data_IF_817030059799
#
_entry.id   IF_817030059799
#
_cell.length_a   1.000
_cell.length_b   1.000
_cell.length_c   1.000
_cell.angle_alpha   90.00
_cell.angle_beta   90.00
_cell.angle_gamma   90.00
#
_symmetry.space_group_name_H-M   'P 1'
#
loop_
_entity.id
_entity.type
_entity.pdbx_description
1 polymer ?
#
# COMPACT_ATOMS: atom_id res chain seq x y z
N UNK A 1 -36.75 -13.10 -2.13
CA UNK A 1 -38.18 -12.82 -1.18
C UNK A 1 -38.05 -12.44 0.24
N UNK A 2 -37.98 -11.37 0.49
CA UNK A 2 -37.55 -10.95 2.09
C UNK A 2 -38.07 -11.95 2.86
N UNK A 3 -39.08 -12.19 2.95
CA UNK A 3 -40.12 -12.94 3.57
C UNK A 3 -40.16 -14.37 3.87
N UNK A 4 -38.65 -14.63 3.41
CA UNK A 4 -37.69 -16.14 3.73
C UNK A 4 -36.91 -15.52 5.07
N UNK A 5 -36.78 -14.47 5.60
CA UNK A 5 -35.37 -14.13 6.37
C UNK A 5 -36.53 -14.26 7.58
N UNK A 6 -36.21 -15.28 8.51
CA UNK A 6 -36.53 -14.65 9.76
C UNK A 6 -35.20 -14.33 10.74
N UNK A 7 -36.43 -13.09 11.64
CA UNK A 7 -35.78 -12.59 12.66
C UNK A 7 -35.83 -13.65 13.78
N UNK A 8 -34.95 -13.98 14.13
CA UNK A 8 -34.99 -14.74 15.58
C UNK A 8 -34.52 -13.38 16.90
N UNK A 9 -35.86 -13.78 18.11
CA UNK A 9 -35.68 -12.27 19.04
C UNK A 9 -34.58 -12.80 19.65
N UNK A 10 -33.88 -11.85 19.94
CA UNK A 10 -32.44 -10.69 20.60
C UNK A 10 -31.47 -11.32 19.83
N UNK A 11 -31.07 -10.95 17.98
CA UNK A 11 -29.84 -10.83 17.24
C UNK A 11 -30.37 -9.48 16.35
N UNK A 12 -29.25 -9.29 16.65
CA UNK A 12 -29.16 -7.60 15.17
C UNK A 12 -28.01 -7.99 14.43
N UNK A 13 -29.04 -9.11 13.32
CA UNK A 13 -28.79 -9.74 12.23
C UNK A 13 -28.98 -10.21 11.41
N UNK A 14 -29.31 -10.71 10.51
CA UNK A 14 -30.03 -11.88 9.89
C UNK A 14 -28.96 -12.86 9.51
N UNK A 15 -28.90 -14.18 10.32
CA UNK A 15 -28.32 -15.11 9.73
C UNK A 15 -28.63 -16.02 8.46
N UNK A 16 -27.99 -15.89 7.46
CA UNK A 16 -27.90 -16.66 5.89
C UNK A 16 -28.18 -18.01 6.18
N UNK A 17 -28.75 -18.91 5.69
CA UNK A 17 -28.56 -20.56 5.90
C UNK A 17 -27.36 -20.41 5.17
N UNK A 18 -26.39 -21.10 5.18
CA UNK A 18 -25.01 -21.50 3.85
C UNK A 18 -25.39 -22.49 3.64
N UNK A 19 -24.97 -22.53 2.36
CA UNK A 19 -25.05 -24.05 1.35
C UNK A 19 -25.56 -25.02 1.93
N UNK A 20 -25.87 -26.27 2.35
CA UNK A 20 -26.15 -27.50 3.13
C UNK A 20 -24.91 -27.75 2.75
N UNK A 21 -23.99 -28.30 3.48
CA UNK A 21 -22.72 -28.95 3.66
C UNK A 21 -21.82 -27.97 4.11
N UNK A 22 -21.33 -26.88 4.96
CA UNK A 22 -20.74 -26.20 5.17
C UNK A 22 -19.39 -26.94 5.75
N UNK A 23 -18.42 -27.81 5.00
CA UNK A 23 -17.60 -27.69 5.29
C UNK A 23 -16.66 -26.81 6.23
N UNK A 24 -15.57 -26.64 7.46
CA UNK A 24 -15.13 -25.65 7.33
C UNK A 24 -14.13 -25.45 6.38
N UNK A 25 -13.92 -23.56 6.35
CA UNK A 25 -12.87 -23.47 5.64
C UNK A 25 -11.72 -23.35 6.17
N UNK A 26 -10.67 -24.08 5.60
CA UNK A 26 -9.48 -24.38 6.10
C UNK A 26 -8.50 -24.29 5.53
N UNK A 27 -8.16 -22.37 5.80
CA UNK A 27 -7.64 -22.09 5.50
C UNK A 27 -5.72 -21.91 6.17
N UNK A 28 -5.33 -22.52 4.84
CA UNK A 28 -4.04 -22.87 5.26
C UNK A 28 -2.94 -21.45 4.68
N UNK A 29 -2.55 -20.28 5.17
CA UNK A 29 -1.55 -19.08 4.84
C UNK A 29 -0.70 -19.71 4.36
N UNK A 30 -0.83 -19.49 3.17
CA UNK A 30 0.31 -19.14 2.40
C UNK A 30 1.21 -18.29 2.34
N UNK A 31 2.92 -17.84 3.15
CA UNK A 31 3.66 -17.23 3.65
C UNK A 31 3.89 -17.49 1.69
N UNK A 32 3.53 -16.18 0.85
CA UNK A 32 4.27 -16.02 -0.52
C UNK A 32 5.28 -15.90 -0.85
N UNK A 33 6.32 -15.76 0.31
CA UNK A 33 7.57 -15.36 0.34
C UNK A 33 7.99 -14.44 -0.86
N UNK A 34 8.05 -13.38 -0.51
CA UNK A 34 8.66 -12.17 -1.32
C UNK A 34 9.94 -12.62 -2.07
N UNK A 35 10.25 -12.83 -2.78
CA UNK A 35 11.93 -13.16 -3.07
C UNK A 35 12.62 -12.09 -3.21
N UNK A 36 13.41 -11.84 -2.24
CA UNK A 36 14.31 -10.38 -1.91
C UNK A 36 15.03 -10.79 -3.45
N UNK A 37 15.20 -10.84 -4.00
CA UNK A 37 16.02 -10.33 -5.16
C UNK A 37 17.32 -9.37 -4.63
N UNK A 38 18.47 -9.60 -4.67
CA UNK A 38 19.65 -8.42 -4.18
C UNK A 38 19.41 -7.25 -5.23
N UNK A 39 19.32 -6.21 -4.60
CA UNK A 39 19.01 -4.85 -5.57
C UNK A 39 17.87 -4.82 -5.12
N UNK A 40 16.82 -5.37 -5.02
CA UNK A 40 14.90 -5.50 -4.94
C UNK A 40 14.65 -5.23 -3.44
N UNK A 41 13.93 -4.38 -3.16
CA UNK A 41 12.50 -4.22 -2.14
C UNK A 41 11.62 -4.81 -1.94
N UNK A 42 10.95 -5.25 -1.31
CA UNK A 42 9.40 -5.70 -1.24
C UNK A 42 8.71 -4.44 -1.26
N UNK A 43 7.59 -4.66 -1.89
CA UNK A 43 6.55 -2.92 -2.54
C UNK A 43 5.88 -3.16 -1.28
N UNK A 44 5.27 -2.52 -0.28
CA UNK A 44 4.03 -2.93 0.59
C UNK A 44 3.38 -1.68 -0.08
N UNK A 45 1.84 -1.50 -0.20
CA UNK A 45 0.91 -0.32 -0.75
C UNK A 45 0.15 -0.69 0.42
N UNK A 46 -0.48 0.37 0.85
CA UNK A 46 -1.73 0.79 1.72
C UNK A 46 -2.76 2.06 1.45
N UNK A 47 -4.05 1.95 2.04
CA UNK A 47 -4.60 3.04 1.87
C UNK A 47 -4.03 3.86 2.77
N UNK A 48 -4.33 5.13 2.92
CA UNK A 48 -4.39 6.51 3.85
C UNK A 48 -5.63 6.46 4.19
N UNK A 49 -6.13 6.99 5.21
CA UNK A 49 -7.10 7.85 5.44
C UNK A 49 -7.81 8.97 4.80
N UNK A 50 -7.06 9.70 4.00
CA UNK A 50 -7.12 10.66 3.56
C UNK A 50 -6.20 10.91 1.93
N UNK A 51 -6.93 9.69 1.23
CA UNK A 51 -6.19 9.79 0.00
C UNK A 51 -6.76 10.36 -1.30
N UNK A 52 -6.54 10.39 -2.66
CA UNK A 52 -6.81 11.17 -3.66
C UNK A 52 -7.81 10.79 -4.25
N UNK A 53 -8.78 9.99 -3.96
CA UNK A 53 -9.77 9.77 -4.07
C UNK A 53 -10.80 10.68 -4.42
N UNK A 54 -12.09 10.33 -5.11
CA UNK A 54 -13.50 10.97 -5.64
C UNK A 54 -13.79 11.53 -4.53
N UNK A 55 -14.07 11.48 -3.11
CA UNK A 55 -14.86 11.63 -2.11
C UNK A 55 -14.66 12.54 -1.48
N UNK A 56 -13.02 12.30 -1.03
CA UNK A 56 -11.83 13.39 -0.21
C UNK A 56 -11.68 14.26 -1.35
N UNK A 57 -11.12 14.38 -2.77
CA UNK A 57 -10.97 15.34 -3.49
C UNK A 57 -12.30 16.44 -3.97
N UNK A 58 -13.32 15.94 -4.06
CA UNK A 58 -14.85 16.75 -3.94
C UNK A 58 -15.22 17.54 -2.60
N UNK A 59 -14.62 17.02 -1.96
CA UNK A 59 -15.49 17.32 -0.58
C UNK A 59 -14.16 18.61 0.49
N UNK A 60 -14.69 19.58 -0.19
CA UNK A 60 -13.75 21.24 0.16
C UNK A 60 -13.34 21.36 1.77
N UNK A 61 -13.69 20.49 2.78
CA UNK A 61 -13.51 20.09 4.26
C UNK A 61 -12.63 19.95 4.84
N UNK A 62 -12.25 18.26 3.51
CA UNK A 62 -11.17 17.44 3.91
C UNK A 62 -10.26 17.14 2.81
N UNK A 63 -10.10 17.90 1.10
CA UNK A 63 -9.53 17.94 0.15
C UNK A 63 -7.83 18.36 0.73
N UNK A 64 -7.64 19.38 1.42
CA UNK A 64 -6.59 19.78 1.91
C UNK A 64 -5.61 18.54 3.41
N UNK A 65 -6.42 17.50 3.28
CA UNK A 65 -5.85 16.66 4.31
C UNK A 65 -5.21 15.16 3.64
N UNK A 66 -5.31 15.52 2.07
CA UNK A 66 -4.36 14.28 1.34
C UNK A 66 -3.16 14.68 1.29
N UNK A 67 -2.00 14.08 1.37
CA UNK A 67 -0.69 14.25 1.22
C UNK A 67 0.00 14.05 0.07
N UNK A 68 0.75 14.61 -0.14
CA UNK A 68 1.20 13.82 -1.64
C UNK A 68 1.84 13.01 -1.41
N UNK A 69 1.72 11.84 -2.50
CA UNK A 69 2.64 10.56 -2.57
C UNK A 69 4.12 10.46 -2.41
N UNK A 70 4.42 9.80 -1.21
CA UNK A 70 6.21 9.43 -1.12
C UNK A 70 6.61 8.31 -1.00
N UNK A 71 7.97 8.11 -0.71
CA UNK A 71 8.59 6.44 -1.19
C UNK A 71 8.66 6.35 0.82
N UNK A 72 8.60 5.73 1.39
CA UNK A 72 8.97 5.35 2.79
C UNK A 72 9.77 4.27 2.74
N UNK A 73 11.38 4.36 3.32
CA UNK A 73 12.26 3.62 2.90
C UNK A 73 12.51 3.54 4.82
N UNK A 74 13.08 2.19 5.19
CA UNK A 74 14.21 2.42 6.33
C UNK A 74 15.37 2.74 6.19
N UNK A 75 16.01 3.54 7.62
CA UNK A 75 16.89 4.22 7.62
C UNK A 75 18.23 3.31 6.77
N UNK A 76 18.49 2.01 7.07
CA UNK A 76 19.84 1.65 6.74
C UNK A 76 19.20 1.63 5.14
N UNK A 77 18.86 0.97 4.67
CA UNK A 77 17.98 1.08 3.04
C UNK A 77 18.54 2.26 2.65
N UNK A 78 17.69 3.37 2.93
CA UNK A 78 18.14 4.91 2.92
C UNK A 78 19.85 4.71 3.04
N UNK A 79 20.33 4.06 3.69
CA UNK A 79 22.13 4.41 3.86
C UNK A 79 22.69 4.25 2.48
N UNK A 80 21.75 2.84 2.65
CA UNK A 80 22.76 1.49 1.87
C UNK A 80 22.57 2.47 -0.21
N UNK A 81 21.39 2.91 0.08
CA UNK A 81 21.17 3.89 -1.72
C UNK A 81 21.53 4.97 -1.37
N UNK A 82 22.08 5.41 -0.34
CA UNK A 82 23.33 6.83 -0.11
C UNK A 82 21.74 7.88 -0.54
N UNK A 83 20.97 8.08 0.00
CA UNK A 83 19.75 9.08 0.05
C UNK A 83 19.40 9.71 1.63
N UNK A 84 19.11 10.72 1.69
CA UNK A 84 18.81 11.07 2.83
C UNK A 84 17.15 11.82 2.60
N UNK A 85 16.68 12.07 3.59
CA UNK A 85 15.28 12.22 3.44
C UNK A 85 14.89 14.24 3.19
N UNK A 86 13.99 13.72 1.76
CA UNK A 86 13.62 14.92 0.91
C UNK A 86 14.14 14.21 -0.49
N UNK A 87 15.30 13.32 -0.25
CA UNK A 87 15.79 13.19 -1.72
C UNK A 87 15.21 12.41 -3.05
N UNK A 88 14.68 12.61 -4.07
CA UNK A 88 13.90 11.64 -4.88
C UNK A 88 14.55 10.74 -5.31
N UNK A 89 13.49 9.51 -5.69
CA UNK A 89 13.62 8.10 -6.27
C UNK A 89 12.61 7.90 -7.06
N UNK A 90 13.10 7.26 -7.62
CA UNK A 90 12.04 6.28 -9.04
C UNK A 90 12.22 5.33 -8.55
N UNK A 91 10.86 5.15 -8.15
CA UNK A 91 10.36 2.87 -7.57
C UNK A 91 9.97 2.56 -9.01
N UNK A 92 10.49 1.46 -9.08
CA UNK A 92 10.07 0.64 -10.52
C UNK A 92 9.65 -0.97 -10.49
N UNK A 93 8.58 -0.37 -10.84
CA UNK A 93 7.63 -1.45 -10.48
C UNK A 93 7.06 -2.62 -11.86
N UNK A 94 5.59 -2.43 -11.93
CA UNK A 94 4.92 -2.71 -13.38
C UNK A 94 5.32 -0.92 -14.03
N UNK A 95 5.66 -0.31 -13.70
CA UNK A 95 5.40 1.10 -14.10
C UNK A 95 6.43 1.51 -12.93
N UNK A 96 6.93 2.59 -13.27
CA UNK A 96 7.78 3.61 -12.31
C UNK A 96 7.11 5.55 -12.19
N UNK A 97 7.82 5.24 -10.72
CA UNK A 97 6.93 6.60 -10.09
C UNK A 97 7.94 7.26 -9.51
N UNK A 98 8.42 8.46 -9.84
CA UNK A 98 9.36 9.67 -9.11
C UNK A 98 8.64 10.05 -7.70
N UNK A 99 9.54 10.11 -6.47
CA UNK A 99 8.67 9.99 -5.09
C UNK A 99 9.96 10.76 -4.00
N UNK A 100 9.57 11.91 -3.69
CA UNK A 100 10.18 12.12 -2.31
C UNK A 100 10.67 11.16 -1.24
N UNK A 101 11.73 10.94 -0.67
CA UNK A 101 12.00 9.94 0.41
C UNK A 101 11.31 10.93 1.67
N UNK A 102 10.99 9.58 2.48
CA UNK A 102 10.71 9.67 3.95
C UNK A 102 11.44 8.42 4.57
N UNK A 103 11.97 8.94 5.80
CA UNK A 103 12.60 7.52 6.07
C UNK A 103 11.96 7.74 7.19
N UNK A 104 11.54 6.18 7.70
CA UNK A 104 10.74 5.40 8.42
C UNK A 104 11.42 4.50 9.54
N UNK A 105 11.72 4.49 10.41
CA UNK A 105 12.61 2.81 11.57
C UNK A 105 11.62 1.99 12.10
N UNK A 106 10.50 2.34 11.27
CA UNK A 106 9.23 1.54 11.97
C UNK A 106 8.95 0.53 11.05
N UNK A 107 9.51 0.87 9.55
CA UNK A 107 9.69 -0.14 8.40
C UNK A 107 10.59 -1.29 8.52
N UNK A 108 9.91 -2.17 8.05
CA UNK A 108 11.07 -3.75 8.01
C UNK A 108 12.35 -3.07 6.80
N UNK A 109 13.37 -3.78 7.31
CA UNK A 109 14.52 -3.89 6.12
C UNK A 109 14.48 -4.12 4.97
N UNK A 110 14.63 -3.74 3.78
CA UNK A 110 14.30 -4.42 2.70
C UNK A 110 12.94 -4.17 1.95
N UNK A 111 11.90 -3.06 2.36
CA UNK A 111 10.61 -2.79 2.32
C UNK A 111 10.49 -1.77 1.91
N UNK A 112 10.01 -1.40 0.63
CA UNK A 112 9.43 0.17 0.23
C UNK A 112 7.97 0.27 0.50
N UNK A 113 7.71 1.17 1.48
CA UNK A 113 6.35 1.41 1.66
C UNK A 113 5.55 2.61 0.45
N UNK A 114 5.09 2.53 -0.17
CA UNK A 114 4.34 3.38 -0.89
C UNK A 114 2.68 4.13 -0.88
N UNK A 115 2.04 4.57 -0.21
CA UNK A 115 0.71 5.15 0.32
C UNK A 115 0.09 4.95 -1.14
N UNK A 116 -1.02 4.01 -1.30
CA UNK A 116 -1.80 3.57 -2.65
C UNK A 116 -2.84 5.07 -2.85
N UNK A 117 -2.90 5.42 -3.98
CA UNK A 117 -3.93 6.16 -4.51
C UNK A 117 -3.89 7.74 -4.27
N UNK A 118 -2.65 8.43 -3.94
CA UNK A 118 -2.28 9.58 -3.98
C UNK A 118 -1.71 10.41 -5.15
N UNK A 119 -1.34 11.58 -5.30
CA UNK A 119 -1.01 12.25 -6.14
C UNK A 119 0.97 11.74 -6.21
N UNK A 120 0.76 11.30 -7.39
CA UNK A 120 2.30 10.96 -8.15
C UNK A 120 2.26 9.36 -7.89
N UNK A 121 1.59 8.36 -6.86
CA UNK A 121 1.68 7.53 -7.05
C UNK A 121 0.91 6.12 -8.00
N UNK A 122 0.28 6.78 -9.22
CA UNK A 122 -0.29 5.91 -10.11
C UNK A 122 0.70 5.41 -11.15
N UNK A 123 0.26 4.37 -11.01
CA UNK A 123 1.31 3.32 -11.76
C UNK A 123 1.76 2.35 -11.58
N UNK A 124 2.17 2.28 -9.95
CA UNK A 124 2.88 1.02 -9.11
C UNK A 124 1.59 -0.03 -9.09
N UNK A 125 1.90 -1.05 -9.01
CA UNK A 125 1.39 -2.39 -8.85
C UNK A 125 1.37 -2.83 -7.29
N UNK A 126 0.08 -3.24 -6.95
CA UNK A 126 -0.20 -3.25 -5.58
C UNK A 126 0.85 -4.57 -4.80
N UNK A 127 1.79 -5.02 -5.08
CA UNK A 127 2.46 -5.95 -4.62
C UNK A 127 3.48 -6.53 -5.41
N UNK A 128 4.83 -6.87 -4.98
CA UNK A 128 5.87 -7.20 -5.67
C UNK A 128 7.35 -6.79 -4.92
N UNK A 129 8.11 -7.10 -6.17
CA UNK A 129 9.80 -6.48 -5.59
C UNK A 129 9.64 -5.78 -6.23
N UNK A 130 10.35 -4.24 -6.15
CA UNK A 130 10.52 -3.32 -7.12
C UNK A 130 12.04 -2.98 -7.00
N UNK A 131 12.86 -2.34 -7.51
CA UNK A 131 14.03 -1.60 -7.69
C UNK A 131 14.18 -0.20 -7.87
N UNK A 132 14.65 0.26 -6.60
CA UNK A 132 15.06 2.04 -6.41
C UNK A 132 16.01 2.63 -6.88
N UNK A 133 16.00 3.65 -7.68
CA UNK A 133 16.84 3.88 -8.46
C UNK A 133 16.94 5.87 -8.13
N UNK A 134 18.19 5.95 -7.78
CA UNK A 134 18.02 7.40 -6.95
C UNK A 134 18.02 8.56 -7.92
N UNK A 135 17.74 9.34 -7.93
CA UNK A 135 17.20 10.68 -8.87
C UNK A 135 18.42 11.46 -8.31
N UNK A 136 19.97 11.36 -8.78
CA UNK A 136 21.04 12.35 -8.59
C UNK A 136 21.00 13.46 -9.88
N UNK A 137 20.53 15.17 -9.39
CA UNK A 137 20.73 16.21 -10.11
C UNK A 137 21.28 16.37 -10.90
N UNK A 138 21.64 16.27 -12.17
CA UNK A 138 22.70 16.04 -13.11
C UNK A 138 22.99 17.43 -13.27
N UNK A 139 24.69 17.40 -12.98
CA UNK A 139 25.30 18.79 -13.15
C UNK A 139 24.99 19.56 -14.15
N UNK A 140 23.98 20.39 -13.96
CA UNK A 140 23.87 21.60 -15.27
C UNK A 140 25.04 22.39 -15.02
#
# INVERSE_FOLDING_TARGET
>A
TWDALTWGPGRDGVVLPGPGGSQPLEYTPEDPGVPVVAGHHALHTARVLYDDGVMVRNSSGIAGLASAGAAYLHPRDASMLAVVEGDEVIVHADGSVQLPVIIDASLTEGTVYVPFNLSGTAGLGAVGTVRVDVVRGGDA
#
